data_IF_215631552757
#
_entry.id   IF_215631552757
#
_cell.length_a   1.000
_cell.length_b   1.000
_cell.length_c   1.000
_cell.angle_alpha   90.00
_cell.angle_beta   90.00
_cell.angle_gamma   90.00
#
_symmetry.space_group_name_H-M   'P 1'
#
loop_
_entity.id
_entity.type
_entity.pdbx_description
1 polymer ?
#
# COMPACT_ATOMS: atom_id res chain seq x y z
N UNK A 1 45.10 31.46 -5.24
CA UNK A 1 44.49 31.28 -6.75
C UNK A 1 43.14 30.28 -5.89
N UNK A 2 42.68 30.47 -5.19
CA UNK A 2 41.55 30.02 -4.43
C UNK A 2 40.39 29.95 -5.05
N UNK A 3 39.85 28.71 -5.62
CA UNK A 3 38.83 28.13 -6.00
C UNK A 3 37.52 27.75 -4.83
N UNK A 4 36.98 28.86 -4.61
CA UNK A 4 36.51 28.82 -3.62
C UNK A 4 34.94 27.95 -4.64
N UNK A 5 34.89 26.45 -4.11
CA UNK A 5 34.08 25.10 -4.45
C UNK A 5 32.77 25.88 -3.68
N UNK A 6 32.04 26.16 -3.82
CA UNK A 6 30.81 26.25 -3.27
C UNK A 6 30.26 25.06 -3.36
N UNK A 7 29.66 24.49 -2.58
CA UNK A 7 28.99 23.08 -2.62
C UNK A 7 27.64 23.45 -1.96
N UNK A 8 26.89 23.57 -2.91
CA UNK A 8 25.39 24.27 -2.49
C UNK A 8 25.13 22.66 -1.88
N UNK A 9 24.65 22.76 -0.60
CA UNK A 9 24.32 21.46 0.25
C UNK A 9 22.50 21.69 0.01
N UNK A 10 22.25 20.70 -0.55
CA UNK A 10 20.68 20.30 -0.41
C UNK A 10 20.16 20.41 0.48
N UNK A 11 19.33 21.59 0.84
CA UNK A 11 18.71 21.61 2.28
C UNK A 11 17.30 20.36 2.41
N UNK A 12 17.36 20.13 1.36
CA UNK A 12 15.97 18.82 1.23
C UNK A 12 16.02 17.84 1.77
N UNK A 13 14.92 17.41 2.46
CA UNK A 13 14.69 16.01 3.40
C UNK A 13 15.49 14.63 2.77
N UNK A 14 15.74 14.25 3.57
CA UNK A 14 16.27 12.68 2.46
C UNK A 14 15.23 12.05 2.29
N UNK A 15 14.19 12.11 3.01
CA UNK A 15 12.55 11.17 2.77
C UNK A 15 12.03 11.53 2.08
N UNK A 16 11.97 12.90 1.37
CA UNK A 16 11.41 13.16 0.11
C UNK A 16 11.78 12.42 -1.35
N UNK A 17 12.94 11.78 -0.94
CA UNK A 17 13.47 11.21 -2.13
C UNK A 17 13.50 9.21 -2.32
N UNK A 18 12.67 8.71 -0.96
CA UNK A 18 12.07 7.50 -0.64
C UNK A 18 10.54 7.38 -1.16
N UNK A 19 10.29 6.40 -1.80
CA UNK A 19 9.77 5.86 -2.32
C UNK A 19 8.53 5.33 -1.15
N UNK A 20 7.03 6.04 -0.72
CA UNK A 20 6.00 5.98 0.29
C UNK A 20 5.72 4.70 -0.27
N UNK A 21 4.73 5.05 -1.82
CA UNK A 21 4.20 3.60 -2.44
C UNK A 21 4.11 4.60 -3.85
N UNK A 22 3.54 2.92 -4.80
CA UNK A 22 3.33 3.34 -6.12
C UNK A 22 1.36 3.05 -6.09
N UNK A 23 1.07 4.00 -6.35
CA UNK A 23 -0.28 4.13 -6.57
C UNK A 23 -0.89 4.20 -8.08
N UNK A 24 -0.64 4.14 -8.91
CA UNK A 24 -0.91 3.86 -10.49
C UNK A 24 0.02 3.25 -11.69
N UNK A 25 -0.13 2.61 -12.42
CA UNK A 25 0.99 2.56 -13.78
C UNK A 25 0.55 2.39 -14.97
N UNK A 26 0.61 2.93 -15.93
CA UNK A 26 0.23 2.97 -17.30
C UNK A 26 1.42 3.31 -18.06
N UNK A 27 1.08 2.20 -19.21
CA UNK A 27 1.87 2.22 -21.01
C UNK A 27 2.13 3.52 -21.15
N UNK A 28 3.77 3.87 -21.40
CA UNK A 28 4.26 5.05 -22.31
C UNK A 28 3.87 4.95 -23.79
N UNK A 29 3.67 4.08 -24.36
CA UNK A 29 3.42 3.80 -25.66
C UNK A 29 1.45 4.40 -25.63
N UNK A 30 0.96 5.30 -26.48
CA UNK A 30 -0.40 6.19 -26.33
C UNK A 30 -1.15 4.95 -27.13
N UNK A 31 -1.14 3.56 -27.08
CA UNK A 31 -2.00 2.90 -27.51
C UNK A 31 -3.18 2.95 -25.88
N UNK A 32 -4.52 3.14 -27.08
CA UNK A 32 -5.63 3.51 -25.99
C UNK A 32 -6.11 1.75 -25.04
N UNK A 33 -5.22 1.11 -25.08
CA UNK A 33 -5.37 -0.02 -24.01
C UNK A 33 -5.56 0.23 -23.01
N UNK A 34 -6.61 -0.43 -22.14
CA UNK A 34 -6.90 -0.08 -20.43
C UNK A 34 -5.63 -1.10 -19.93
N UNK A 35 -4.42 -0.60 -19.29
CA UNK A 35 -3.53 -1.19 -18.67
C UNK A 35 -4.17 -1.96 -17.83
N UNK A 36 -4.57 -3.63 -17.42
CA UNK A 36 -5.06 -4.37 -16.34
C UNK A 36 -3.80 -4.46 -15.44
N UNK A 37 -4.25 -3.68 -14.45
CA UNK A 37 -2.93 -3.47 -13.30
C UNK A 37 -2.76 -5.02 -12.35
N UNK A 38 -3.79 -5.47 -12.82
CA UNK A 38 -3.48 -7.51 -12.15
C UNK A 38 -2.93 -8.67 -12.86
N UNK A 39 -3.18 -8.04 -14.64
CA UNK A 39 -2.68 -8.72 -15.16
C UNK A 39 -0.89 -8.41 -15.81
N UNK A 40 -0.68 -6.97 -15.30
CA UNK A 40 0.68 -6.20 -15.35
C UNK A 40 1.91 -6.96 -14.87
N UNK A 41 1.55 -7.68 -13.65
CA UNK A 41 2.70 -8.28 -12.72
C UNK A 41 3.58 -9.00 -13.79
N UNK A 42 3.33 -9.87 -14.58
CA UNK A 42 3.77 -10.63 -15.82
C UNK A 42 4.49 -9.77 -16.55
N UNK A 43 4.32 -8.64 -17.03
CA UNK A 43 5.37 -8.03 -17.89
C UNK A 43 6.32 -7.00 -17.49
N UNK A 44 6.30 -7.10 -15.72
CA UNK A 44 7.16 -6.21 -15.44
C UNK A 44 9.16 -6.39 -15.55
N UNK A 45 9.29 -7.25 -16.85
CA UNK A 45 10.59 -7.14 -17.56
C UNK A 45 10.68 -6.44 -18.62
N UNK A 46 9.24 -6.23 -19.34
CA UNK A 46 9.82 -5.09 -20.44
C UNK A 46 10.17 -3.65 -20.08
N UNK A 47 11.79 -3.33 -20.02
CA UNK A 47 12.05 -2.49 -19.34
C UNK A 47 11.65 -0.98 -20.21
N UNK A 48 11.12 -0.09 -19.73
CA UNK A 48 10.85 1.41 -20.70
C UNK A 48 9.60 1.03 -21.66
N UNK A 49 8.97 0.63 -21.29
CA UNK A 49 7.33 0.52 -21.72
C UNK A 49 5.92 0.72 -20.52
N UNK A 50 6.73 0.69 -19.48
CA UNK A 50 5.42 1.44 -18.44
C UNK A 50 5.88 2.22 -17.76
N UNK A 51 5.50 3.44 -17.37
CA UNK A 51 5.46 4.32 -16.10
C UNK A 51 4.43 3.75 -14.71
N UNK A 52 4.87 4.32 -13.56
CA UNK A 52 4.33 4.23 -12.47
C UNK A 52 4.34 5.78 -11.98
N UNK A 53 3.11 5.91 -11.11
CA UNK A 53 2.96 6.95 -10.71
C UNK A 53 3.38 6.32 -8.63
N UNK A 54 4.38 7.48 -8.50
CA UNK A 54 4.67 7.10 -7.45
C UNK A 54 4.47 8.60 -5.98
N UNK A 55 4.55 8.18 -5.39
CA UNK A 55 4.05 8.85 -3.88
C UNK A 55 5.01 9.01 -2.96
N UNK A 56 5.74 10.13 -3.07
CA UNK A 56 6.58 9.82 -2.03
C UNK A 56 6.90 10.09 -0.24
N UNK A 57 7.62 10.00 0.29
CA UNK A 57 7.52 10.08 1.62
C UNK A 57 7.48 11.73 2.12
N UNK A 58 6.82 11.73 3.35
CA UNK A 58 6.55 12.76 3.64
C UNK A 58 6.48 14.12 2.99
N UNK A 59 5.57 14.03 1.26
CA UNK A 59 5.22 14.60 0.44
C UNK A 59 3.95 14.16 0.20
N UNK A 60 2.74 15.23 -0.41
CA UNK A 60 1.28 15.27 -0.37
C UNK A 60 1.28 14.42 -2.02
N UNK A 61 -0.24 14.03 -1.87
CA UNK A 61 -0.33 13.53 -3.40
C UNK A 61 -0.17 14.37 -4.66
N UNK A 62 -0.36 15.65 -4.51
CA UNK A 62 -0.24 16.48 -5.50
C UNK A 62 1.92 16.67 -6.21
N UNK A 63 2.40 16.25 -4.94
CA UNK A 63 3.78 15.80 -5.54
C UNK A 63 4.22 14.41 -6.41
N UNK A 64 3.03 13.99 -6.38
CA UNK A 64 3.52 12.57 -6.91
C UNK A 64 3.81 12.30 -8.78
N UNK A 65 4.88 11.72 -8.75
CA UNK A 65 5.30 11.69 -10.34
C UNK A 65 5.33 10.35 -10.97
N UNK A 66 5.54 10.24 -12.24
CA UNK A 66 5.46 9.41 -13.24
C UNK A 66 7.36 9.28 -13.20
N UNK A 67 7.01 7.72 -12.60
CA UNK A 67 8.11 7.34 -12.99
C UNK A 67 8.93 6.42 -13.96
N UNK A 68 9.80 5.97 -14.61
CA UNK A 68 10.42 5.00 -15.64
C UNK A 68 10.90 3.60 -15.01
N UNK A 69 11.72 4.41 -14.18
CA UNK A 69 13.27 3.29 -13.47
C UNK A 69 12.26 2.15 -12.91
N UNK A 70 12.48 0.77 -12.95
CA UNK A 70 12.17 -0.41 -12.19
C UNK A 70 13.34 -0.86 -11.33
N UNK A 71 13.27 0.22 -10.46
CA UNK A 71 14.48 0.47 -9.18
C UNK A 71 13.58 -0.90 -8.24
N UNK A 72 14.41 -1.85 -7.74
CA UNK A 72 13.92 -2.79 -7.14
C UNK A 72 13.08 -2.25 -5.76
N UNK A 73 13.03 -1.21 -4.84
CA UNK A 73 12.15 -0.29 -4.60
C UNK A 73 10.57 -0.06 -5.38
N UNK A 74 10.48 0.41 -6.22
CA UNK A 74 9.37 0.64 -7.20
C UNK A 74 9.01 -0.64 -7.40
N UNK A 75 9.65 -1.85 -7.81
CA UNK A 75 8.86 -3.19 -7.85
C UNK A 75 8.24 -3.74 -6.88
N UNK A 76 8.88 -3.84 -5.71
CA UNK A 76 8.38 -4.34 -4.63
C UNK A 76 7.65 -3.45 -4.20
N UNK A 77 6.78 -1.91 -4.24
CA UNK A 77 5.80 -1.21 -4.44
C UNK A 77 4.53 -1.56 -4.83
N UNK A 78 5.21 -1.73 -6.21
CA UNK A 78 4.32 -2.25 -7.21
C UNK A 78 3.79 -3.45 -7.02
N UNK A 79 4.61 -4.62 -6.73
CA UNK A 79 3.80 -5.51 -6.28
C UNK A 79 2.71 -5.61 -5.20
N UNK A 80 3.07 -4.39 -4.53
CA UNK A 80 2.39 -4.76 -3.12
C UNK A 80 0.90 -3.81 -3.33
N UNK A 81 0.53 -2.77 -4.60
CA UNK A 81 -0.41 -2.13 -5.52
C UNK A 81 -1.13 -3.41 -6.22
N UNK A 82 -0.83 -4.56 -6.77
CA UNK A 82 -1.25 -5.36 -7.55
C UNK A 82 -2.36 -6.21 -6.25
N UNK A 83 -0.95 -6.30 -5.60
CA UNK A 83 -1.92 -7.86 -4.63
C UNK A 83 -3.31 -6.97 -3.63
N UNK A 84 -3.13 -5.72 -4.01
CA UNK A 84 -3.98 -4.92 -2.92
C UNK A 84 -5.31 -4.68 -3.68
N UNK A 85 -5.05 -4.75 -5.27
CA UNK A 85 -6.20 -4.47 -6.01
C UNK A 85 -6.69 -6.63 -6.44
N UNK A 86 -5.57 -7.32 -6.33
CA UNK A 86 -6.33 -8.72 -6.18
C UNK A 86 -7.24 -8.69 -5.38
N UNK A 87 -6.90 -8.64 -3.87
CA UNK A 87 -7.96 -8.21 -2.45
C UNK A 87 -8.74 -7.91 -2.83
N UNK A 88 -8.79 -6.37 -3.17
CA UNK A 88 -10.31 -6.25 -3.90
C UNK A 88 -11.06 -6.68 -4.32
N UNK A 89 -10.35 -7.52 -5.02
CA UNK A 89 -11.43 -8.45 -6.68
C UNK A 89 -12.05 -9.42 -6.25
N UNK A 90 -11.09 -10.06 -5.23
CA UNK A 90 -11.38 -11.47 -4.28
C UNK A 90 -12.45 -10.84 -3.32
N UNK A 91 -12.99 -9.93 -2.66
CA UNK A 91 -14.17 -9.56 -1.98
C UNK A 91 -15.53 -9.77 -2.75
N UNK A 92 -15.44 -10.95 -2.79
CA UNK A 92 -16.86 -11.27 -3.67
C UNK A 92 -18.13 -11.69 -2.09
N UNK A 93 -18.81 -10.97 -2.13
CA UNK A 93 -19.80 -10.66 -1.02
C UNK A 93 -20.25 -12.30 -1.10
N UNK A 94 -19.70 -12.70 0.10
CA UNK A 94 -20.08 -13.86 1.26
C UNK A 94 -20.47 -13.41 2.33
N UNK A 95 -21.59 -12.35 1.74
CA UNK A 95 -22.67 -12.61 2.92
C UNK A 95 -23.38 -13.62 2.68
N UNK A 96 -23.05 -14.58 2.98
CA UNK A 96 -23.82 -15.65 3.12
C UNK A 96 -23.10 -16.77 3.43
N UNK A 97 -23.23 -17.10 4.94
CA UNK A 97 -22.10 -17.91 5.80
C UNK A 97 -22.36 -17.69 6.63
N UNK A 98 -22.78 -18.26 7.92
CA UNK A 98 -22.44 -18.38 9.18
C UNK A 98 -21.44 -17.96 10.07
N UNK A 99 -21.41 -16.87 9.86
CA UNK A 99 -20.00 -16.33 10.48
C UNK A 99 -19.80 -17.05 11.79
N UNK A 100 -18.64 -18.34 11.44
CA UNK A 100 -18.39 -18.60 12.85
C UNK A 100 -17.76 -18.24 13.34
N UNK A 101 -18.37 -18.45 15.06
CA UNK A 101 -18.38 -17.92 16.37
C UNK A 101 -16.70 -17.38 16.55
N UNK A 102 -15.88 -16.32 16.60
CA UNK A 102 -14.63 -16.24 16.45
C UNK A 102 -14.62 -15.12 17.94
N UNK A 103 -13.66 -15.97 18.61
CA UNK A 103 -13.38 -15.25 19.96
C UNK A 103 -11.83 -15.39 19.80
N UNK A 104 -11.05 -14.29 19.84
CA UNK A 104 -9.19 -13.93 20.04
C UNK A 104 -9.26 -14.37 21.59
N UNK A 105 -8.76 -15.35 21.93
CA UNK A 105 -7.91 -15.57 22.79
C UNK A 105 -6.70 -14.93 23.28
N UNK A 106 -6.06 -15.04 22.34
CA UNK A 106 -4.39 -14.20 21.92
C UNK A 106 -4.48 -13.67 21.22
N UNK A 107 -3.16 -12.82 21.11
CA UNK A 107 -3.00 -11.74 19.43
C UNK A 107 -2.65 -12.35 18.71
N UNK A 108 -3.51 -12.52 17.30
CA UNK A 108 -2.96 -12.89 16.39
C UNK A 108 -1.45 -12.98 15.68
N UNK A 109 -0.73 -13.86 15.20
CA UNK A 109 0.24 -13.66 14.71
C UNK A 109 0.98 -13.04 13.17
N UNK A 110 -0.41 -12.35 12.91
CA UNK A 110 0.17 -11.24 11.44
C UNK A 110 0.16 -9.75 12.18
N UNK A 111 -0.59 -9.69 13.74
CA UNK A 111 -0.81 -7.85 14.15
C UNK A 111 0.50 -8.28 14.46
N UNK A 112 1.45 -6.87 14.38
CA UNK A 112 2.87 -6.52 14.20
C UNK A 112 2.60 -4.89 15.30
N UNK A 113 3.83 -4.58 15.85
CA UNK A 113 4.05 -3.23 16.65
C UNK A 113 3.42 -3.25 18.01
N UNK A 114 3.80 -4.50 18.61
CA UNK A 114 4.18 -4.64 20.04
C UNK A 114 2.93 -6.25 20.74
N UNK A 115 2.79 -5.98 21.76
CA UNK A 115 2.47 -6.66 22.70
C UNK A 115 0.97 -6.54 22.84
N UNK A 116 -0.42 -7.07 22.33
CA UNK A 116 -1.83 -6.72 23.15
C UNK A 116 -2.17 -6.33 24.29
N UNK A 117 -2.73 -5.81 25.27
CA UNK A 117 -2.89 -5.90 26.70
C UNK A 117 -4.46 -6.48 26.29
N UNK A 118 -4.16 -7.23 27.59
CA UNK A 118 -5.70 -7.78 27.95
C UNK A 118 -6.96 -7.23 27.33
N UNK A 119 -7.24 -5.90 27.96
CA UNK A 119 -8.41 -5.07 27.76
C UNK A 119 -8.37 -4.77 26.16
N UNK A 120 -7.39 -4.46 25.27
CA UNK A 120 -7.49 -4.67 24.12
C UNK A 120 -7.81 -5.62 23.15
N UNK A 121 -7.24 -6.87 23.71
CA UNK A 121 -7.91 -8.28 23.37
C UNK A 121 -10.00 -8.28 23.59
N UNK A 122 -9.99 -8.01 24.61
CA UNK A 122 -11.63 -7.94 24.75
C UNK A 122 -12.32 -6.73 24.25
N UNK A 123 -11.93 -6.22 23.92
CA UNK A 123 -12.25 -4.34 22.66
C UNK A 123 -12.51 -5.21 21.16
N UNK A 124 -11.44 -5.71 21.09
CA UNK A 124 -11.55 -6.49 19.30
C UNK A 124 -12.40 -7.42 19.50
N UNK A 125 -12.74 -8.34 20.63
CA UNK A 125 -13.41 -9.69 20.84
C UNK A 125 -15.11 -8.78 21.02
N UNK A 126 -14.99 -7.72 21.29
CA UNK A 126 -16.26 -6.64 21.64
C UNK A 126 -16.60 -6.48 20.48
N UNK A 127 -16.06 -6.30 19.11
CA UNK A 127 -16.19 -5.42 18.16
C UNK A 127 -16.37 -6.36 17.21
N UNK A 128 -15.70 -7.35 17.01
CA UNK A 128 -16.15 -8.72 16.12
C UNK A 128 -17.58 -9.29 16.93
N UNK A 129 -17.61 -9.01 17.76
CA UNK A 129 -19.31 -9.87 18.58
C UNK A 129 -20.23 -9.17 17.61
N UNK A 130 -19.95 -7.44 17.90
CA UNK A 130 -20.67 -6.92 17.24
C UNK A 130 -20.97 -6.59 15.64
N UNK A 131 -19.97 -7.20 15.27
CA UNK A 131 -19.87 -7.17 13.55
C UNK A 131 -20.93 -8.73 13.76
N UNK A 132 -20.89 -9.30 14.33
CA UNK A 132 -21.41 -10.95 13.93
C UNK A 132 -22.83 -11.07 14.14
N UNK A 133 -23.22 -9.83 14.93
CA UNK A 133 -25.08 -9.23 14.55
C UNK A 133 -25.60 -8.76 14.05
N UNK A 134 -24.49 -8.01 13.08
CA UNK A 134 -24.88 -7.12 12.48
C UNK A 134 -25.15 -5.48 12.99
N UNK A 135 -24.79 -5.46 14.35
CA UNK A 135 -24.87 -4.32 14.97
C UNK A 135 -23.78 -3.16 15.39
N UNK A 136 -24.22 -1.84 14.43
CA UNK A 136 -22.70 -1.09 14.75
C UNK A 136 -22.93 -0.02 16.20
N UNK A 137 -21.14 -0.04 16.38
CA UNK A 137 -21.14 0.25 17.95
C UNK A 137 -19.91 1.19 17.53
N UNK A 138 -20.00 2.50 18.73
CA UNK A 138 -18.93 3.08 19.05
C UNK A 138 -18.04 2.85 19.98
N UNK A 139 -16.56 2.85 19.62
CA UNK A 139 -15.72 2.68 20.51
C UNK A 139 -15.76 3.95 21.49
N UNK A 140 -15.55 4.04 22.93
CA UNK A 140 -15.58 5.71 23.68
C UNK A 140 -14.53 4.88 24.66
#
# INVERSE_FOLDING_TARGET
KDADTLTTTDLRKPEWFKIDRVIACRKKSHSKEVCDIVNLCHWSQQDGQYEYLVKWKGLEYSDATWETSGTEELLVEFNKLVQRHRKANEIHDSHCGKLQKFQLTEQPYYLTGGILFEYQIFGVNWILSNFQIRRNVILA
#
